data_IF_131652183965
#
_entry.id   IF_131652183965
#
_cell.length_a   1.000
_cell.length_b   1.000
_cell.length_c   1.000
_cell.angle_alpha   90.00
_cell.angle_beta   90.00
_cell.angle_gamma   90.00
#
_symmetry.space_group_name_H-M   'P 1'
#
loop_
_entity.id
_entity.type
_entity.pdbx_description
1 polymer ?
#
# COMPACT_ATOMS: atom_id res chain seq x y z
N UNK A 1 36.24 2.17 -3.96
CA UNK A 1 35.84 2.37 -2.70
C UNK A 1 34.47 3.07 -2.68
N UNK A 2 33.56 2.36 -2.63
CA UNK A 2 32.23 2.66 -2.40
C UNK A 2 31.93 3.06 -1.36
N UNK A 3 31.75 4.56 -1.38
CA UNK A 3 31.47 5.73 0.49
C UNK A 3 29.59 4.87 0.44
N UNK A 4 29.89 3.31 1.45
CA UNK A 4 28.55 3.29 2.00
C UNK A 4 27.61 4.99 2.33
N UNK A 5 26.61 5.39 1.00
CA UNK A 5 26.34 6.44 1.22
C UNK A 5 25.40 6.18 2.89
N UNK A 6 25.32 7.29 3.89
CA UNK A 6 25.00 7.64 4.97
C UNK A 6 23.28 7.63 4.82
N UNK A 7 22.60 7.14 4.27
CA UNK A 7 21.25 7.20 4.67
C UNK A 7 20.38 7.69 5.35
N UNK A 8 21.02 6.94 6.46
CA UNK A 8 20.35 7.42 8.40
C UNK A 8 20.50 9.38 8.08
N UNK A 9 21.47 9.83 7.59
CA UNK A 9 21.58 11.27 7.92
C UNK A 9 21.26 11.98 7.20
N UNK A 10 20.79 11.74 5.87
CA UNK A 10 19.76 12.26 4.72
C UNK A 10 17.96 12.12 5.62
N UNK A 11 17.83 11.02 6.06
CA UNK A 11 16.59 10.96 6.64
C UNK A 11 16.21 11.73 8.14
N UNK A 12 17.18 11.94 8.93
CA UNK A 12 17.45 12.86 9.82
C UNK A 12 17.29 14.06 9.51
N UNK A 13 17.86 14.77 8.80
CA UNK A 13 17.60 16.18 7.64
C UNK A 13 16.56 16.41 7.12
N UNK A 14 16.08 15.50 6.51
CA UNK A 14 14.66 15.46 5.84
C UNK A 14 13.81 15.78 6.96
N UNK A 15 13.68 14.66 7.89
CA UNK A 15 12.74 14.64 9.32
C UNK A 15 12.82 16.12 9.96
N UNK A 16 13.99 16.30 10.56
CA UNK A 16 13.86 17.65 10.57
C UNK A 16 13.52 19.06 10.14
N UNK A 17 13.58 18.59 9.09
CA UNK A 17 13.48 19.92 7.99
C UNK A 17 11.93 20.25 7.81
N UNK A 18 11.37 18.41 8.00
CA UNK A 18 10.15 18.57 8.05
C UNK A 18 8.98 19.06 9.02
N UNK A 19 10.08 18.57 10.26
CA UNK A 19 9.08 18.34 11.49
C UNK A 19 8.63 17.56 11.93
N UNK A 20 9.33 16.70 12.96
CA UNK A 20 8.81 15.36 13.46
C UNK A 20 7.72 15.41 13.86
N UNK A 21 7.40 16.62 14.86
CA UNK A 21 5.89 16.67 15.29
C UNK A 21 4.97 17.50 14.59
N UNK A 22 5.28 17.87 12.91
CA UNK A 22 4.26 17.72 11.89
C UNK A 22 4.04 16.88 11.32
N UNK A 23 4.65 15.67 10.71
CA UNK A 23 4.27 14.24 10.50
C UNK A 23 3.36 13.73 10.73
N UNK A 24 2.05 13.60 10.60
CA UNK A 24 1.18 12.62 10.95
C UNK A 24 1.74 11.49 10.40
N UNK A 25 2.26 11.03 9.28
CA UNK A 25 2.86 9.92 8.57
C UNK A 25 2.94 10.10 7.48
N UNK A 26 4.15 9.15 6.90
CA UNK A 26 4.85 8.71 6.03
C UNK A 26 5.02 7.62 5.23
N UNK A 27 4.93 7.77 3.91
CA UNK A 27 5.11 6.47 2.97
C UNK A 27 5.79 6.86 1.67
N UNK A 28 5.92 5.99 0.89
CA UNK A 28 7.05 5.99 -0.54
C UNK A 28 6.17 5.60 -1.78
N UNK A 29 6.50 6.00 -2.56
CA UNK A 29 6.60 5.38 -3.90
C UNK A 29 7.70 4.79 -4.27
N UNK A 30 7.79 4.53 -5.93
CA UNK A 30 9.02 4.15 -6.04
C UNK A 30 10.23 5.63 -6.71
N UNK A 31 9.64 6.54 -6.61
CA UNK A 31 10.53 7.87 -6.98
C UNK A 31 10.55 8.87 -5.55
N UNK A 32 9.11 8.97 -4.71
CA UNK A 32 9.50 9.78 -3.67
C UNK A 32 8.73 9.59 -2.85
N UNK A 33 9.51 10.38 -1.54
CA UNK A 33 8.48 9.81 -0.39
C UNK A 33 7.42 11.14 0.11
N UNK A 34 6.01 10.77 0.50
CA UNK A 34 4.97 11.28 0.84
C UNK A 34 5.04 11.40 2.16
N UNK A 35 4.72 12.43 2.70
CA UNK A 35 4.55 13.06 4.06
C UNK A 35 3.14 13.62 4.18
N UNK A 36 2.37 12.95 5.17
CA UNK A 36 0.80 13.86 5.52
C UNK A 36 1.37 14.84 6.47
N UNK A 37 1.42 16.08 6.32
CA UNK A 37 2.01 16.58 7.34
C UNK A 37 0.77 17.95 7.45
N UNK A 38 1.05 18.45 9.07
CA UNK A 38 -0.43 18.67 10.04
C UNK A 38 -0.32 20.69 9.37
N UNK A 39 0.64 21.39 8.73
CA UNK A 39 1.12 22.60 8.72
C UNK A 39 1.99 22.50 7.63
N UNK A 40 1.63 22.83 6.27
CA UNK A 40 2.51 23.16 5.60
C UNK A 40 3.17 23.87 5.27
N UNK A 41 2.96 25.24 6.10
CA UNK A 41 3.95 26.65 5.78
C UNK A 41 4.73 26.42 6.87
N UNK A 42 5.15 25.55 8.03
CA UNK A 42 6.37 25.29 8.71
C UNK A 42 7.22 24.66 8.42
N UNK A 43 7.08 24.45 6.61
CA UNK A 43 8.10 23.39 5.75
C UNK A 43 8.72 24.46 5.13
N UNK A 44 10.84 24.72 5.26
CA UNK A 44 11.22 25.46 4.18
C UNK A 44 11.71 24.24 3.05
N UNK A 45 11.19 24.76 1.83
CA UNK A 45 11.61 23.80 0.60
C UNK A 45 12.64 24.41 0.13
N UNK A 46 13.20 25.57 0.74
CA UNK A 46 14.75 25.86 -0.06
C UNK A 46 15.88 24.80 0.61
N UNK A 47 15.23 24.81 1.35
CA UNK A 47 16.05 24.08 3.00
C UNK A 47 16.47 22.57 2.45
N UNK A 48 15.37 22.07 2.16
CA UNK A 48 14.88 20.61 1.66
C UNK A 48 15.48 19.97 0.35
N UNK A 49 15.54 21.36 -1.01
CA UNK A 49 15.42 21.00 -2.14
C UNK A 49 17.56 21.35 -2.42
N UNK A 50 17.98 21.35 -1.32
CA UNK A 50 19.29 21.63 -0.61
C UNK A 50 20.34 20.76 -0.70
N UNK A 51 19.28 19.51 -0.38
CA UNK A 51 19.86 18.08 -0.12
C UNK A 51 20.54 17.55 -0.89
N UNK A 52 21.82 16.48 -0.98
CA UNK A 52 21.95 15.96 -2.12
C UNK A 52 21.46 14.82 -2.80
N UNK A 53 20.58 14.13 -2.01
CA UNK A 53 19.39 13.47 -2.70
C UNK A 53 18.11 14.08 -2.86
N UNK A 54 17.80 14.60 -2.81
CA UNK A 54 16.53 15.71 -3.13
C UNK A 54 16.68 16.07 -4.52
N UNK A 55 15.85 15.74 -5.55
CA UNK A 55 15.77 16.14 -6.77
C UNK A 55 14.46 17.34 -6.84
N UNK A 56 13.77 17.69 -5.86
CA UNK A 56 12.56 18.48 -5.71
C UNK A 56 11.54 18.49 -4.84
N UNK A 57 10.38 18.95 -4.32
CA UNK A 57 9.48 19.11 -3.55
C UNK A 57 8.63 19.24 -4.01
N UNK A 58 7.17 18.81 -3.91
CA UNK A 58 5.80 18.88 -4.36
C UNK A 58 4.83 19.27 -3.16
N UNK A 59 3.86 20.17 -2.81
CA UNK A 59 2.90 19.73 -2.42
C UNK A 59 1.75 19.98 -2.71
N UNK A 60 0.42 18.66 -2.50
CA UNK A 60 -0.27 18.60 -3.19
C UNK A 60 -1.51 17.10 -2.94
N UNK A 61 -2.51 17.56 -2.79
CA UNK A 61 -3.72 16.28 -2.77
C UNK A 61 -3.59 16.29 -1.23
N UNK A 62 -3.44 16.96 -0.47
CA UNK A 62 -2.89 16.92 0.91
C UNK A 62 -1.51 16.64 1.22
N UNK A 63 -0.59 16.58 0.59
CA UNK A 63 0.53 15.70 0.84
C UNK A 63 1.45 16.29 0.04
N UNK A 64 2.60 16.25 1.06
CA UNK A 64 4.03 17.04 0.74
C UNK A 64 4.91 15.70 0.82
N UNK A 65 5.30 16.00 -0.44
CA UNK A 65 6.12 14.90 -1.57
C UNK A 65 8.21 15.56 -1.73
N UNK A 66 8.36 14.67 -1.11
CA UNK A 66 9.94 14.73 -1.38
C UNK A 66 10.52 13.92 -2.77
N UNK A 67 10.77 14.58 -3.80
CA UNK A 67 11.97 13.89 -5.10
C UNK A 67 12.84 13.00 -4.68
N UNK A 68 13.17 12.33 -4.67
CA UNK A 68 14.60 11.47 -4.14
C UNK A 68 15.26 10.53 -5.40
N UNK A 69 14.46 9.64 -6.25
CA UNK A 69 14.99 8.83 -7.35
C UNK A 69 14.35 7.64 -6.77
N UNK A 70 14.81 6.87 -8.03
CA UNK A 70 14.81 5.64 -7.86
C UNK A 70 16.15 4.93 -7.65
N UNK A 71 15.76 3.75 -6.55
CA UNK A 71 16.85 2.97 -5.97
C UNK A 71 16.78 3.55 -4.06
N UNK A 72 17.00 4.52 -4.11
CA UNK A 72 17.53 5.59 -3.25
C UNK A 72 16.08 6.08 -2.40
N UNK A 73 14.98 6.19 -2.75
CA UNK A 73 14.25 5.92 -1.55
C UNK A 73 13.47 5.06 -0.97
N UNK A 74 13.52 3.78 -1.08
CA UNK A 74 13.34 2.70 -0.12
C UNK A 74 14.28 2.90 0.93
N UNK A 75 15.96 2.78 0.70
CA UNK A 75 17.08 2.93 1.37
C UNK A 75 16.69 4.29 2.84
N UNK A 76 16.12 5.44 2.50
CA UNK A 76 16.10 6.63 3.18
C UNK A 76 14.38 6.34 4.01
N UNK A 77 13.62 5.96 3.34
CA UNK A 77 12.38 5.78 4.02
C UNK A 77 12.27 4.53 5.26
N UNK A 78 13.26 3.44 4.91
CA UNK A 78 13.96 2.20 5.74
C UNK A 78 14.28 2.92 6.59
N UNK A 79 15.36 4.19 6.65
CA UNK A 79 16.28 4.60 7.54
C UNK A 79 15.03 5.80 8.80
N UNK A 80 13.98 6.34 7.46
CA UNK A 80 13.41 7.17 8.53
C UNK A 80 12.34 6.05 9.36
N UNK A 81 11.60 4.94 9.52
CA UNK A 81 11.17 4.18 9.48
C UNK A 81 11.84 3.55 10.94
N UNK A 82 12.86 3.17 10.99
CA UNK A 82 14.03 2.92 11.98
C UNK A 82 13.82 3.72 13.20
N UNK A 83 13.80 5.25 12.90
CA UNK A 83 14.07 6.26 14.06
C UNK A 83 12.50 6.17 14.73
N UNK A 84 11.54 5.56 14.27
CA UNK A 84 9.86 5.28 15.46
C UNK A 84 9.54 6.67 15.69
N UNK A 85 10.19 8.01 15.17
CA UNK A 85 9.28 8.97 15.47
C UNK A 85 8.32 9.79 15.03
N UNK A 86 8.02 8.62 13.55
CA UNK A 86 6.49 9.34 12.76
C UNK A 86 6.30 7.97 12.34
N UNK A 87 4.57 7.65 12.32
CA UNK A 87 3.95 6.20 11.63
C UNK A 87 4.40 6.45 10.21
N UNK A 88 5.32 5.17 9.81
CA UNK A 88 5.86 5.06 8.72
C UNK A 88 4.98 3.47 8.47
N UNK A 89 4.28 4.04 7.29
CA UNK A 89 2.76 3.56 6.32
C UNK A 89 3.27 2.38 5.74
N UNK A 90 4.41 2.36 4.92
CA UNK A 90 5.19 1.25 4.20
C UNK A 90 5.84 0.00 4.47
N UNK A 91 5.78 -0.68 4.48
CA UNK A 91 6.74 -2.21 5.03
C UNK A 91 6.63 -2.19 6.88
N UNK A 92 5.89 -1.68 7.23
CA UNK A 92 5.55 -2.14 8.45
C UNK A 92 4.13 -3.10 8.29
N UNK A 93 4.33 -3.82 8.69
CA UNK A 93 2.99 -5.35 9.00
C UNK A 93 1.99 -4.65 10.12
N UNK A 94 1.53 -3.94 9.87
CA UNK A 94 0.83 -2.68 11.03
C UNK A 94 -0.16 -2.20 9.77
N UNK A 95 -1.51 -2.98 9.71
CA UNK A 95 -2.72 -2.40 10.43
C UNK A 95 -3.23 -1.06 11.51
N UNK A 96 -1.98 -0.42 10.98
CA UNK A 96 -2.13 1.15 11.66
C UNK A 96 -2.58 2.12 11.14
N UNK A 97 -2.61 1.75 9.59
CA UNK A 97 -2.39 2.90 8.45
C UNK A 97 -3.98 3.52 8.41
N UNK A 98 -5.23 2.30 8.66
CA UNK A 98 -6.24 2.75 8.20
C UNK A 98 -7.17 3.34 9.32
N UNK A 99 -6.39 3.91 10.69
CA UNK A 99 -7.45 4.73 11.94
C UNK A 99 -6.69 5.81 12.53
N UNK A 100 -5.45 6.30 11.43
CA UNK A 100 -5.06 7.51 12.03
C UNK A 100 -5.17 8.88 10.76
N UNK A 101 -6.03 8.67 10.07
CA UNK A 101 -6.21 10.03 9.71
C UNK A 101 -7.08 11.05 10.83
N UNK A 102 -6.70 12.31 11.12
CA UNK A 102 -7.16 13.51 11.63
C UNK A 102 -8.60 13.31 12.14
N UNK A 103 -8.74 12.46 13.27
CA UNK A 103 -10.07 12.28 14.01
C UNK A 103 -11.49 13.95 14.47
N UNK A 104 -10.83 14.91 14.04
CA UNK A 104 -10.91 16.13 14.78
C UNK A 104 -12.43 16.65 13.84
N UNK A 105 -12.59 16.07 12.23
CA UNK A 105 -13.68 16.74 11.43
C UNK A 105 -14.07 15.73 10.34
N UNK A 106 -14.13 14.89 10.71
CA UNK A 106 -15.04 13.42 9.69
C UNK A 106 -16.31 13.34 10.48
N UNK A 107 -17.36 13.00 9.08
CA UNK A 107 -18.66 12.96 9.27
C UNK A 107 -18.49 11.36 10.00
N UNK A 108 -19.76 10.98 10.88
CA UNK A 108 -19.74 9.60 10.87
C UNK A 108 -19.84 8.74 9.94
N UNK A 109 -20.33 8.88 8.59
CA UNK A 109 -20.25 8.57 7.28
C UNK A 109 -18.82 8.56 6.86
N UNK A 110 -17.78 9.15 6.71
CA UNK A 110 -16.57 9.29 6.60
C UNK A 110 -16.01 8.05 7.29
N UNK A 111 -16.42 8.37 8.97
CA UNK A 111 -15.44 7.38 9.73
C UNK A 111 -15.63 5.56 9.45
N UNK A 112 -17.45 5.46 9.02
CA UNK A 112 -17.80 4.15 8.54
C UNK A 112 -17.12 3.73 6.99
N UNK A 113 -16.68 4.67 5.75
CA UNK A 113 -16.22 4.28 4.74
C UNK A 113 -14.30 4.49 5.42
N UNK A 114 -13.70 4.67 5.86
CA UNK A 114 -12.52 4.53 6.59
C UNK A 114 -12.56 3.21 7.05
N UNK A 115 -12.87 2.59 8.38
CA UNK A 115 -13.67 1.73 8.31
C UNK A 115 -13.45 0.48 7.99
N UNK A 116 -14.42 0.34 6.60
CA UNK A 116 -14.59 -0.54 5.53
C UNK A 116 -13.41 -0.57 4.86
N UNK A 117 -12.53 0.51 4.57
CA UNK A 117 -11.90 1.01 3.26
C UNK A 117 -10.03 0.42 4.19
N UNK A 118 -10.06 0.57 5.35
CA UNK A 118 -9.36 -0.61 6.56
C UNK A 118 -9.22 -2.07 6.57
N UNK A 119 -10.65 -2.37 6.28
CA UNK A 119 -10.98 -3.73 6.39
C UNK A 119 -10.48 -4.56 5.34
N UNK A 120 -10.38 -3.51 3.78
CA UNK A 120 -11.16 -3.94 3.03
C UNK A 120 -9.43 -3.89 2.32
N UNK A 121 -8.04 -2.62 2.16
CA UNK A 121 -6.80 -2.68 1.95
C UNK A 121 -5.92 -3.95 1.82
N UNK A 122 -6.05 -4.58 2.82
CA UNK A 122 -5.56 -5.78 3.01
C UNK A 122 -5.84 -6.79 2.13
N UNK A 123 -6.87 -7.00 1.64
CA UNK A 123 -7.70 -8.00 0.77
C UNK A 123 -7.34 -8.00 -0.89
N UNK A 124 -7.33 -6.58 -0.99
CA UNK A 124 -7.16 -5.84 -2.23
C UNK A 124 -6.46 -7.10 -3.03
N UNK A 125 -5.19 -7.04 -2.88
CA UNK A 125 -4.53 -8.18 -3.45
C UNK A 125 -4.63 -8.87 -3.97
N UNK A 126 -5.25 -10.31 -2.87
CA UNK A 126 -5.89 -11.19 -3.52
C UNK A 126 -7.16 -11.05 -4.05
N UNK A 127 -8.04 -10.48 -3.35
CA UNK A 127 -9.41 -10.09 -4.54
C UNK A 127 -9.25 -10.14 -5.86
N UNK A 128 -8.44 -8.78 -6.41
CA UNK A 128 -8.07 -8.40 -7.69
C UNK A 128 -7.34 -9.68 -8.35
N UNK A 129 -6.22 -10.37 -7.69
CA UNK A 129 -5.45 -11.64 -8.89
C UNK A 129 -6.59 -12.64 -9.26
N UNK A 130 -7.51 -12.99 -8.25
CA UNK A 130 -8.63 -14.17 -7.81
C UNK A 130 -9.25 -13.90 -9.05
N UNK A 131 -9.94 -12.35 -9.00
CA UNK A 131 -10.66 -11.87 -10.12
C UNK A 131 -10.26 -12.39 -11.41
N UNK A 132 -8.64 -11.73 -11.58
CA UNK A 132 -8.82 -11.51 -12.65
C UNK A 132 -8.38 -13.38 -13.37
N UNK A 133 -7.82 -13.95 -12.92
CA UNK A 133 -8.13 -15.54 -13.02
C UNK A 133 -9.08 -16.38 -13.24
N UNK A 134 -10.23 -15.87 -12.23
CA UNK A 134 -11.66 -16.51 -12.73
C UNK A 134 -11.63 -15.54 -13.83
N UNK A 135 -11.62 -14.33 -14.36
CA UNK A 135 -11.78 -13.62 -15.76
C UNK A 135 -11.28 -14.98 -16.95
N UNK A 136 -10.16 -14.82 -16.59
CA UNK A 136 -8.98 -15.81 -17.49
C UNK A 136 -9.98 -17.09 -17.87
N UNK A 137 -9.76 -18.04 -16.33
CA UNK A 137 -10.59 -19.26 -17.08
C UNK A 137 -11.90 -18.97 -17.46
N UNK A 138 -12.62 -18.29 -17.03
CA UNK A 138 -13.63 -18.10 -17.70
C UNK A 138 -13.81 -17.58 -19.19
N UNK A 139 -12.93 -17.12 -19.57
CA UNK A 139 -12.89 -16.24 -21.09
C UNK A 139 -12.11 -17.97 -21.96
N UNK A 140 -10.88 -18.15 -21.17
CA UNK A 140 -10.28 -19.56 -21.80
C UNK A 140 -11.58 -20.82 -21.90
N UNK A 141 -12.24 -21.04 -20.88
CA UNK A 141 -13.62 -21.99 -21.16
C UNK A 141 -14.90 -21.66 -21.96
N UNK A 142 -14.74 -20.51 -22.11
CA UNK A 142 -16.07 -20.15 -23.06
C UNK A 142 -16.07 -20.06 -24.19
N UNK A 143 -17.20 -21.41 -24.66
CA UNK A 143 -17.40 -21.80 -26.28
C UNK A 143 -17.43 -20.63 -27.47
N UNK A 144 -18.00 -19.00 -26.93
CA UNK A 144 -17.96 -18.19 -27.85
C UNK A 144 -16.24 -17.74 -27.94
N UNK A 145 -15.65 -17.71 -26.72
CA UNK A 145 -14.31 -16.82 -27.59
C UNK A 145 -13.40 -18.54 -27.72
N UNK A 146 -13.32 -19.44 -27.61
CA UNK A 146 -12.68 -20.58 -27.74
C UNK A 146 -13.27 -20.81 -29.94
N UNK A 147 -14.33 -20.19 -30.14
CA UNK A 147 -14.95 -20.47 -31.54
C UNK A 147 -13.91 -19.29 -32.66
N UNK A 148 -13.78 -18.27 -31.29
CA UNK A 148 -12.85 -17.51 -32.26
C UNK A 148 -11.55 -17.93 -32.64
N UNK A 149 -11.03 -18.64 -31.70
CA UNK A 149 -9.98 -19.26 -31.64
C UNK A 149 -9.78 -20.82 -32.32
N UNK A 150 -10.99 -21.05 -33.59
CA UNK A 150 -10.81 -22.12 -33.87
C UNK A 150 -10.67 -23.47 -33.01
N UNK A 151 -10.90 -23.53 -31.28
CA UNK A 151 -11.11 -24.56 -30.31
C UNK A 151 -12.53 -25.01 -30.04
N UNK A 152 -12.74 -25.83 -29.45
CA UNK A 152 -13.55 -26.40 -28.59
C UNK A 152 -13.53 -26.55 -27.31
N UNK A 153 -14.52 -26.53 -26.46
CA UNK A 153 -14.56 -26.70 -25.22
C UNK A 153 -13.40 -27.89 -24.68
N UNK A 154 -14.12 -29.44 -25.64
CA UNK A 154 -13.77 -30.46 -25.42
C UNK A 154 -11.94 -30.60 -25.35
N UNK A 155 -11.33 -29.77 -26.50
CA UNK A 155 -9.98 -29.75 -26.70
C UNK A 155 -9.10 -29.51 -25.33
N UNK A 156 -9.92 -28.83 -24.00
CA UNK A 156 -9.07 -28.45 -23.11
C UNK A 156 -9.38 -29.61 -22.19
N UNK A 157 -8.16 -29.97 -21.33
CA UNK A 157 -8.18 -31.29 -20.59
C UNK A 157 -9.24 -31.17 -19.35
N UNK A 158 -9.80 -32.01 -19.02
CA UNK A 158 -11.05 -32.04 -17.54
C UNK A 158 -10.22 -31.60 -16.51
N UNK A 159 -8.76 -32.12 -16.54
CA UNK A 159 -7.99 -31.98 -15.31
C UNK A 159 -7.58 -30.57 -15.29
N UNK A 160 -7.05 -30.28 -16.74
CA UNK A 160 -6.80 -28.70 -16.22
C UNK A 160 -8.19 -27.81 -15.79
N UNK A 161 -9.19 -28.01 -16.73
CA UNK A 161 -10.22 -27.14 -15.88
C UNK A 161 -10.62 -27.41 -14.26
N UNK A 162 -10.54 -28.41 -14.07
CA UNK A 162 -10.47 -29.22 -12.73
C UNK A 162 -9.63 -28.46 -11.34
N UNK A 163 -8.42 -28.22 -12.21
CA UNK A 163 -7.33 -27.57 -11.07
C UNK A 163 -7.51 -26.27 -10.93
N UNK A 164 -8.06 -25.65 -12.42
CA UNK A 164 -8.10 -23.95 -12.04
C UNK A 164 -9.62 -23.91 -11.59
N UNK A 165 -10.44 -24.95 -11.29
CA UNK A 165 -11.58 -24.39 -10.71
C UNK A 165 -11.09 -24.44 -9.01
N UNK A 166 -10.47 -25.57 -8.92
CA UNK A 166 -9.99 -25.88 -7.23
C UNK A 166 -9.37 -24.46 -6.97
N UNK A 167 -8.21 -24.33 -7.50
CA UNK A 167 -7.36 -23.45 -7.26
C UNK A 167 -8.24 -21.67 -6.98
N UNK A 168 -9.41 -21.25 -7.64
CA UNK A 168 -9.85 -20.31 -7.78
C UNK A 168 -10.94 -20.21 -6.79
N UNK A 169 -11.97 -21.01 -6.91
CA UNK A 169 -12.95 -21.87 -5.84
C UNK A 169 -12.59 -21.67 -4.27
N UNK A 170 -10.98 -22.14 -3.70
CA UNK A 170 -10.77 -22.13 -2.88
C UNK A 170 -10.58 -20.92 -2.45
N UNK A 171 -9.85 -19.68 -2.93
CA UNK A 171 -9.42 -18.52 -3.08
C UNK A 171 -10.75 -17.63 -2.50
N UNK A 172 -12.02 -17.77 -3.12
CA UNK A 172 -13.19 -17.43 -2.59
C UNK A 172 -13.88 -18.36 -1.26
N UNK A 173 -13.61 -19.50 -1.30
CA UNK A 173 -13.66 -20.32 0.44
C UNK A 173 -13.21 -19.72 1.44
N UNK A 174 -12.03 -19.01 1.14
CA UNK A 174 -11.25 -18.75 2.52
C UNK A 174 -11.69 -17.18 2.27
N UNK A 175 -12.28 -16.74 1.66
CA UNK A 175 -13.02 -15.04 1.50
C UNK A 175 -13.27 -14.66 2.88
N UNK A 176 -14.32 -15.34 3.68
CA UNK A 176 -15.35 -14.49 4.47
C UNK A 176 -13.71 -15.16 5.95
N UNK A 177 -12.96 -15.84 6.06
CA UNK A 177 -12.19 -15.91 7.13
C UNK A 177 -10.78 -14.69 6.80
N UNK A 178 -10.49 -14.44 5.60
CA UNK A 178 -9.65 -13.19 5.27
C UNK A 178 -10.24 -11.70 5.73
N UNK A 179 -11.39 -11.80 5.66
CA UNK A 179 -12.53 -10.71 6.07
C UNK A 179 -12.58 -10.50 7.58
N UNK A 180 -12.51 -11.55 8.34
CA UNK A 180 -12.33 -11.91 9.68
C UNK A 180 -11.17 -11.80 10.42
N UNK A 181 -9.81 -11.95 10.00
CA UNK A 181 -8.95 -11.94 9.73
C UNK A 181 -8.73 -10.48 9.59
N UNK A 182 -8.99 -10.01 8.48
CA UNK A 182 -8.10 -8.41 8.69
C UNK A 182 -9.09 -7.22 9.38
N UNK A 183 -10.58 -7.69 9.90
CA UNK A 183 -11.38 -7.20 10.64
C UNK A 183 -10.41 -6.84 12.15
N UNK A 184 -10.09 -8.00 12.78
CA UNK A 184 -9.66 -8.18 14.00
C UNK A 184 -7.74 -7.58 14.05
N UNK A 185 -7.15 -7.88 12.78
CA UNK A 185 -6.37 -6.64 13.06
C UNK A 185 -6.62 -4.95 12.85
N UNK A 186 -7.60 -4.73 11.94
CA UNK A 186 -7.70 -3.53 11.90
C UNK A 186 -8.27 -2.60 13.61
N UNK A 187 -9.75 -3.63 14.23
CA UNK A 187 -9.41 -3.06 15.44
C UNK A 187 -8.37 -3.52 16.36
N UNK A 188 -7.04 -3.85 16.32
CA UNK A 188 -6.15 -4.93 17.01
C UNK A 188 -6.29 -5.53 17.64
N UNK A 189 -7.63 -6.47 17.63
CA UNK A 189 -7.87 -7.88 18.51
C UNK A 189 -6.38 -8.86 17.48
N UNK A 190 -6.21 -9.53 18.50
CA UNK A 190 -5.67 -10.92 17.97
C UNK A 190 -6.57 -11.76 16.70
N UNK A 191 -5.51 -11.88 16.02
CA UNK A 191 -5.53 -12.20 14.56
C UNK A 191 -5.75 -13.88 14.98
N UNK A 192 -5.58 -14.52 15.51
CA UNK A 192 -5.49 -16.24 15.76
C UNK A 192 -6.96 -16.45 16.56
N UNK A 193 -7.32 -15.28 17.41
CA UNK A 193 -8.78 -16.02 17.58
C UNK A 193 -9.57 -15.41 16.94
N UNK A 194 -9.96 -14.94 15.77
CA UNK A 194 -10.82 -14.48 14.53
C UNK A 194 -10.53 -15.28 13.64
#
# INVERSE_FOLDING_TARGET
MIMAKNYEEEAKAILKLVGENNVDSVTHCQTRLRFVVKDRKAIDDKALEKLPEVKGVFYGSGQYQVIIGTGVVNDVYAAIAKLGTVNAIYGKDDADTAGKTSNEHKTVVQRLMAMLSGIFIPIIPVIAATGLFLGLKSAATNAQVLKLFGAVPSDIPASLTSVISVLTDTVFAFLPALIVWSTFRYFKGTPIIG
#
